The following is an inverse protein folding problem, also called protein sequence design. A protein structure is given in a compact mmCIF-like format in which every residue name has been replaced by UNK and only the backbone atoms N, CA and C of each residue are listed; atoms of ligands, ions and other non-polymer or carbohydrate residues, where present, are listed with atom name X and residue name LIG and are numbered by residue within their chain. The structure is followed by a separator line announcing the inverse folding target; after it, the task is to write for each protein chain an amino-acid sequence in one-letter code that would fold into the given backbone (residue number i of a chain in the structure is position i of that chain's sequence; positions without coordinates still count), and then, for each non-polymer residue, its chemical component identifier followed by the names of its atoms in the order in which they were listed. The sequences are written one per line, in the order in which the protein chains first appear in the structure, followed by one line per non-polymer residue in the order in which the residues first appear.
data_IF_086860829457
#
_entry.id   IF_086860829457
#
_cell.length_a   1.000
_cell.length_b   1.000
_cell.length_c   1.000
_cell.angle_alpha   90.00
_cell.angle_beta   90.00
_cell.angle_gamma   90.00
#
_symmetry.space_group_name_H-M   'P 1'
#
loop_
_entity.id
_entity.type
_entity.pdbx_description
1 polymer ?
#
# COMPACT_ATOMS: atom_id res chain seq x y z
N UNK A 1 -6.21 -11.79 -26.08
CA UNK A 1 -5.26 -10.90 -26.27
C UNK A 1 -4.20 -10.71 -25.03
N UNK A 2 -3.08 -10.14 -24.55
CA UNK A 2 -2.24 -10.04 -23.59
C UNK A 2 -2.55 -9.20 -23.23
N UNK A 3 -2.06 -8.80 -21.74
CA UNK A 3 -2.15 -7.29 -21.25
C UNK A 3 -1.48 -7.54 -20.42
N UNK A 4 -0.58 -6.57 -20.37
CA UNK A 4 0.30 -6.30 -19.42
C UNK A 4 -0.11 -4.64 -18.26
N UNK A 5 -0.71 -5.00 -17.04
CA UNK A 5 -1.49 -3.97 -16.59
C UNK A 5 -0.55 -3.39 -15.27
N UNK A 6 -0.95 -2.43 -14.84
CA UNK A 6 -0.60 -2.07 -13.26
C UNK A 6 -2.29 -1.66 -12.37
N UNK A 7 -1.70 -1.83 -11.15
CA UNK A 7 -3.19 -1.48 -10.32
C UNK A 7 -3.44 -1.45 -8.86
N UNK A 8 -4.03 -0.61 -8.16
CA UNK A 8 -4.41 -0.75 -6.94
C UNK A 8 -5.02 -1.65 -6.08
N UNK A 9 -4.04 -2.22 -5.36
CA UNK A 9 -4.54 -3.27 -4.75
C UNK A 9 -5.36 -2.76 -2.77
N UNK A 10 -6.54 -2.99 -2.57
CA UNK A 10 -6.91 -2.29 -1.27
C UNK A 10 -6.89 -3.28 -0.09
N UNK A 11 -7.02 -3.88 1.00
CA UNK A 11 -7.28 -4.66 1.78
C UNK A 11 -7.67 -4.73 3.38
N UNK A 12 -8.56 -5.04 4.06
CA UNK A 12 -8.42 -5.02 5.00
C UNK A 12 -7.08 -6.84 5.60
N UNK A 13 -6.27 -6.43 6.29
CA UNK A 13 -5.22 -7.66 6.02
C UNK A 13 -5.92 -8.31 7.66
N UNK A 14 -6.59 -8.25 8.46
CA UNK A 14 -7.26 -8.69 9.57
C UNK A 14 -6.97 -10.62 9.07
N UNK A 15 -7.58 -10.98 8.19
CA UNK A 15 -7.61 -12.04 7.77
C UNK A 15 -6.31 -13.05 7.29
N UNK A 16 -5.18 -11.93 7.35
CA UNK A 16 -4.20 -12.71 6.13
C UNK A 16 -3.09 -12.57 7.56
N UNK A 17 -1.65 -13.65 6.51
CA UNK A 17 -0.48 -13.64 7.25
C UNK A 17 0.27 -12.97 6.16
N UNK A 18 -0.45 -11.73 6.14
CA UNK A 18 0.47 -10.93 5.17
C UNK A 18 0.31 -10.92 3.74
N UNK A 19 1.21 -10.08 3.61
CA UNK A 19 0.65 -9.86 1.84
C UNK A 19 1.08 -11.20 0.85
N UNK A 20 3.02 -11.39 0.69
CA UNK A 20 3.14 -12.58 0.18
C UNK A 20 2.64 -13.60 0.50
N UNK A 21 2.30 -14.22 -0.60
CA UNK A 21 2.27 -15.78 -0.67
C UNK A 21 3.26 -17.10 0.09
N UNK A 22 2.60 -17.54 1.09
CA UNK A 22 3.46 -18.38 2.11
C UNK A 22 2.75 -19.69 1.82
N UNK A 23 3.13 -21.17 2.58
CA UNK A 23 2.91 -22.16 1.99
C UNK A 23 1.62 -22.47 3.11
N UNK A 24 0.46 -22.95 3.14
CA UNK A 24 -0.35 -23.45 3.49
C UNK A 24 -0.90 -22.31 4.71
N UNK A 25 -0.93 -20.92 3.93
CA UNK A 25 -1.38 -19.58 4.73
C UNK A 25 -2.29 -18.76 4.06
N UNK A 26 -3.43 -17.94 4.59
CA UNK A 26 -4.23 -17.53 3.80
C UNK A 26 -3.50 -16.01 3.43
N UNK A 27 -3.34 -15.34 2.14
CA UNK A 27 -2.16 -14.18 1.81
C UNK A 27 -3.14 -13.38 0.60
N UNK A 28 -3.05 -11.80 0.66
CA UNK A 28 -2.78 -11.32 0.16
C UNK A 28 -3.15 -11.72 -1.30
N UNK A 29 -1.93 -11.70 -1.56
CA UNK A 29 -1.49 -12.15 -2.79
C UNK A 29 -2.12 -13.46 -3.61
N UNK A 30 -2.10 -14.40 -2.63
CA UNK A 30 -2.39 -15.69 -2.67
C UNK A 30 -4.38 -15.38 -3.21
N UNK A 31 -4.71 -14.82 -2.50
CA UNK A 31 -6.33 -14.27 -2.76
C UNK A 31 -6.31 -14.01 -4.20
N UNK A 32 -5.32 -12.64 -4.69
CA UNK A 32 -5.47 -12.10 -6.21
C UNK A 32 -5.23 -13.00 -6.93
N UNK A 33 -4.07 -13.88 -6.80
CA UNK A 33 -3.70 -14.66 -8.14
C UNK A 33 -4.66 -15.69 -8.28
N UNK A 34 -5.34 -16.02 -7.73
CA UNK A 34 -6.64 -17.61 -7.64
C UNK A 34 -7.55 -17.11 -7.67
N UNK A 35 -7.81 -15.72 -7.49
CA UNK A 35 -8.90 -15.21 -8.52
C UNK A 35 -9.44 -14.75 -9.27
N UNK A 36 -7.57 -14.09 -9.97
CA UNK A 36 -7.44 -13.77 -11.32
C UNK A 36 -7.23 -15.37 -12.20
N UNK A 37 -6.52 -16.02 -11.64
CA UNK A 37 -6.71 -17.30 -12.15
C UNK A 37 -7.93 -18.37 -12.67
N UNK A 38 -8.89 -17.86 -11.69
CA UNK A 38 -10.58 -18.39 -11.70
C UNK A 38 -11.00 -17.50 -13.31
N UNK A 39 -10.80 -16.17 -13.49
CA UNK A 39 -11.30 -15.29 -14.29
C UNK A 39 -10.43 -15.64 -15.70
N UNK A 40 -9.52 -15.70 -15.80
CA UNK A 40 -8.66 -15.78 -16.96
C UNK A 40 -8.42 -17.16 -17.44
N UNK A 41 -8.60 -18.14 -16.80
CA UNK A 41 -8.18 -19.75 -17.05
C UNK A 41 -6.85 -19.78 -16.46
N UNK A 42 -5.68 -18.82 -16.65
CA UNK A 42 -4.18 -19.39 -16.69
C UNK A 42 -3.89 -18.88 -15.41
N UNK A 43 -2.86 -19.59 -14.63
CA UNK A 43 -2.05 -18.94 -13.47
C UNK A 43 -1.18 -17.44 -14.03
N UNK A 44 -1.25 -16.51 -13.27
CA UNK A 44 -0.73 -15.72 -13.06
C UNK A 44 -0.21 -14.55 -11.70
N UNK A 45 1.37 -14.96 -11.48
CA UNK A 45 1.87 -14.37 -10.57
C UNK A 45 2.00 -12.51 -10.65
N UNK A 46 1.47 -11.99 -9.53
CA UNK A 46 1.03 -11.03 -9.10
C UNK A 46 2.48 -10.28 -8.77
N UNK A 47 3.10 -9.21 -9.40
CA UNK A 47 3.93 -8.70 -8.51
C UNK A 47 3.82 -7.25 -8.33
N UNK A 48 4.38 -6.58 -6.75
CA UNK A 48 4.07 -5.90 -5.87
C UNK A 48 5.04 -4.56 -5.09
N UNK A 49 4.66 -3.67 -4.86
CA UNK A 49 5.66 -2.77 -4.53
C UNK A 49 6.15 -2.98 -3.21
N UNK A 50 5.35 -3.26 -1.93
CA UNK A 50 6.33 -4.07 -0.66
C UNK A 50 5.38 -4.96 -0.09
N UNK A 51 5.81 -5.99 0.90
CA UNK A 51 5.47 -6.48 1.88
C UNK A 51 4.63 -5.92 2.74
N UNK A 52 3.28 -6.71 3.09
CA UNK A 52 2.95 -6.05 4.66
C UNK A 52 2.82 -7.21 5.53
N UNK A 53 3.05 -7.09 6.74
CA UNK A 53 3.25 -8.49 7.89
C UNK A 53 1.66 -8.57 8.15
N UNK A 54 1.55 -9.64 8.71
CA UNK A 54 0.39 -10.45 8.99
C UNK A 54 -0.76 -9.25 9.86
N UNK A 55 -1.71 -9.42 9.41
CA UNK A 55 -2.76 -8.05 10.21
C UNK A 55 -3.31 -6.72 9.54
N UNK A 56 -1.79 -6.27 8.45
CA UNK A 56 -1.67 -4.85 8.03
C UNK A 56 -2.26 -5.12 6.95
N UNK A 57 -3.39 -3.47 7.15
CA UNK A 57 -4.02 -3.46 6.25
C UNK A 57 -3.33 -2.38 4.84
N UNK A 58 -4.16 -2.60 3.68
CA UNK A 58 -3.34 -1.47 2.56
C UNK A 58 -4.66 0.02 1.67
N UNK A 59 -4.24 1.05 1.70
CA UNK A 59 -5.20 1.45 0.96
C UNK A 59 -5.13 1.63 -0.64
N UNK A 60 -3.59 0.87 -0.94
CA UNK A 60 -3.40 1.46 -1.87
C UNK A 60 -2.10 0.70 -2.43
N UNK A 61 -1.62 -0.69 -2.29
CA UNK A 61 -0.41 -1.13 -2.56
C UNK A 61 -0.78 -1.52 -3.81
N UNK A 62 0.42 -0.98 -4.66
CA UNK A 62 0.74 -0.86 -6.37
C UNK A 62 1.02 -2.94 -6.47
N UNK A 63 0.17 -2.90 -7.63
CA UNK A 63 0.80 -4.58 -8.42
C UNK A 63 0.65 -4.71 -9.93
N UNK A 64 1.19 -5.27 -9.96
CA UNK A 64 1.09 -5.38 -11.85
C UNK A 64 1.06 -6.88 -12.17
N UNK A 65 0.96 -7.43 -12.71
CA UNK A 65 0.57 -8.43 -13.87
C UNK A 65 0.65 -8.59 -15.30
N UNK A 66 0.87 -9.69 -15.94
CA UNK A 66 0.35 -9.97 -17.29
C UNK A 66 -0.83 -10.64 -17.05
N UNK A 67 -1.67 -10.76 -18.10
CA UNK A 67 -3.15 -11.45 -18.40
C UNK A 67 -3.70 -12.03 -19.62
N UNK A 68 -3.74 -13.11 -20.02
CA UNK A 68 -4.85 -12.98 -21.32
C UNK A 68 -5.68 -12.69 -21.02
N UNK A 69 -6.84 -11.74 -21.63
CA UNK A 69 -8.09 -11.35 -21.51
C UNK A 69 -8.31 -10.93 -23.04
N UNK A 70 -9.74 -11.01 -23.08
CA UNK A 70 -10.40 -10.60 -24.41
C UNK A 70 -10.94 -10.05 -24.25
N UNK A 71 -11.15 -8.74 -23.03
CA UNK A 71 -12.14 -7.86 -23.27
C UNK A 71 -11.26 -6.32 -22.60
N UNK A 72 -11.88 -5.37 -22.52
CA UNK A 72 -11.15 -4.37 -21.88
C UNK A 72 -10.75 -4.27 -20.41
N UNK A 73 -9.70 -3.75 -20.38
CA UNK A 73 -9.15 -4.09 -18.40
C UNK A 73 -10.06 -3.35 -17.71
N UNK A 74 -11.05 -2.30 -18.08
CA UNK A 74 -12.16 -2.60 -17.07
C UNK A 74 -13.07 -3.23 -16.80
N UNK A 75 -12.97 -4.40 -18.03
CA UNK A 75 -14.37 -5.16 -17.72
C UNK A 75 -12.97 -6.01 -16.76
N UNK A 76 -12.43 -6.44 -16.97
CA UNK A 76 -11.05 -6.93 -15.82
C UNK A 76 -11.59 -6.82 -14.09
N UNK A 77 -11.45 -5.32 -14.28
CA UNK A 77 -11.47 -4.74 -12.85
C UNK A 77 -12.89 -5.17 -12.55
N UNK A 78 -13.60 -4.74 -13.16
CA UNK A 78 -15.27 -5.47 -12.65
C UNK A 78 -15.64 -6.48 -12.19
N UNK A 79 -14.90 -7.42 -12.98
CA UNK A 79 -15.35 -8.85 -12.83
C UNK A 79 -14.13 -9.57 -11.69
N UNK A 80 -12.98 -8.79 -11.52
CA UNK A 80 -12.43 -9.64 -10.37
C UNK A 80 -12.33 -8.94 -9.36
N UNK A 81 -13.30 -7.73 -8.97
CA UNK A 81 -13.98 -7.22 -7.94
C UNK A 81 -14.81 -8.02 -7.19
N UNK A 82 -15.81 -8.74 -8.75
CA UNK A 82 -17.00 -9.49 -8.32
C UNK A 82 -16.63 -11.02 -7.36
N UNK A 83 -15.47 -11.33 -7.86
CA UNK A 83 -15.10 -12.63 -7.44
C UNK A 83 -14.28 -12.79 -6.13
N UNK A 84 -13.54 -10.99 -6.15
CA UNK A 84 -12.70 -11.16 -4.78
C UNK A 84 -13.35 -11.32 -3.70
N UNK A 85 -13.01 -11.56 -2.85
CA UNK A 85 -13.69 -11.82 -1.34
C UNK A 85 -13.98 -10.42 -0.98
N UNK A 86 -14.91 -9.60 0.34
CA UNK A 86 -15.29 -8.48 0.51
C UNK A 86 -14.06 -7.51 0.92
N UNK A 87 -13.03 -8.43 1.58
CA UNK A 87 -11.83 -7.92 2.27
C UNK A 87 -10.87 -7.05 1.61
N UNK A 88 -10.79 -7.76 0.35
CA UNK A 88 -9.78 -6.82 -0.92
C UNK A 88 -10.53 -6.37 -1.86
N UNK A 89 -9.94 -5.45 -2.86
CA UNK A 89 -10.26 -4.67 -4.02
C UNK A 89 -9.23 -4.05 -4.83
N UNK A 90 -9.32 -4.21 -6.01
CA UNK A 90 -8.68 -3.95 -6.75
C UNK A 90 -9.40 -2.66 -7.43
N UNK A 91 -8.51 -1.43 -7.76
CA UNK A 91 -8.87 -0.42 -8.70
C UNK A 91 -7.75 0.33 -9.32
N UNK A 92 -8.14 1.08 -10.32
CA UNK A 92 -7.75 1.98 -11.40
C UNK A 92 -6.49 0.90 -12.46
N UNK A 93 -7.19 -0.41 -12.47
CA UNK A 93 -6.41 -0.67 -13.58
C UNK A 93 -6.38 -0.58 -14.77
N UNK A 94 -5.04 -0.35 -14.83
CA UNK A 94 -4.59 0.72 -16.17
C UNK A 94 -3.19 -0.10 -17.09
N UNK A 95 -3.15 -0.30 -18.08
CA UNK A 95 -2.41 -0.84 -18.93
C UNK A 95 -0.91 -0.09 -18.72
N UNK A 96 -0.10 -1.22 -18.75
CA UNK A 96 1.31 -1.08 -18.17
C UNK A 96 1.99 -1.01 -19.17
N UNK A 97 2.17 0.40 -20.17
CA UNK A 97 3.19 0.32 -21.20
C UNK A 97 4.53 0.93 -21.11
N UNK A 98 5.34 0.93 -20.06
CA UNK A 98 6.84 0.62 -19.02
C UNK A 98 7.00 -0.42 -19.44
N UNK A 99 7.87 -1.33 -19.90
CA UNK A 99 8.72 -2.47 -19.90
C UNK A 99 9.11 -2.76 -18.68
N UNK A 100 9.89 -2.05 -18.29
CA UNK A 100 10.78 -1.44 -17.38
C UNK A 100 10.14 -1.20 -16.18
N UNK A 101 9.04 -1.19 -16.07
CA UNK A 101 8.17 -0.73 -14.67
C UNK A 101 8.07 -2.28 -13.60
N UNK A 102 8.38 -2.05 -12.33
CA UNK A 102 8.43 -2.80 -11.76
C UNK A 102 8.10 -2.46 -10.03
N UNK A 103 6.67 -2.46 -9.83
CA UNK A 103 6.22 -1.87 -8.18
C UNK A 103 6.83 -1.55 -7.30
N UNK A 104 8.33 -2.26 -7.56
CA UNK A 104 8.87 -2.33 -6.02
C UNK A 104 10.02 -1.41 -6.76
N UNK A 105 10.67 -1.24 -7.31
CA UNK A 105 11.53 -0.72 -7.78
C UNK A 105 11.73 0.83 -8.22
N UNK A 106 10.62 0.73 -9.12
CA UNK A 106 9.18 2.25 -9.35
C UNK A 106 9.43 2.63 -8.27
N UNK A 107 8.72 2.17 -7.32
CA UNK A 107 8.26 3.10 -6.38
C UNK A 107 8.95 4.16 -6.32
N UNK A 108 8.29 5.45 -5.67
CA UNK A 108 9.12 6.26 -5.79
C UNK A 108 9.18 7.16 -3.84
N UNK A 109 8.09 5.87 -2.90
CA UNK A 109 8.30 6.57 -1.66
C UNK A 109 6.76 5.26 -1.44
N UNK A 110 6.98 4.92 -0.03
CA UNK A 110 5.39 4.24 0.51
C UNK A 110 4.90 5.50 1.92
N UNK A 111 3.90 5.28 1.70
CA UNK A 111 2.79 6.06 2.86
C UNK A 111 3.07 5.17 3.96
N UNK A 112 3.01 5.22 5.19
CA UNK A 112 2.28 4.71 6.43
C UNK A 112 1.28 5.36 7.27
N UNK A 113 0.50 4.68 7.82
CA UNK A 113 -0.53 5.11 8.64
C UNK A 113 -0.85 4.30 9.90
N UNK A 114 -0.04 4.89 11.15
CA UNK A 114 -0.83 4.35 12.38
C UNK A 114 -2.09 5.12 12.60
N UNK A 115 -2.83 4.37 12.88
CA UNK A 115 -4.70 5.44 13.77
C UNK A 115 -4.58 4.63 15.91
N UNK A 116 -4.54 5.92 16.15
CA UNK A 116 -4.38 5.49 17.22
C UNK A 116 -6.03 6.03 18.00
N UNK A 117 -6.73 5.76 18.85
CA UNK A 117 -7.78 5.49 19.44
C UNK A 117 -7.24 6.03 20.76
N UNK A 118 -7.51 6.92 21.87
CA UNK A 118 -7.43 7.89 22.77
C UNK A 118 -8.36 7.99 23.72
N UNK A 119 -9.65 7.47 23.26
CA UNK A 119 -10.83 7.42 24.11
C UNK A 119 -10.85 6.65 25.41
N UNK A 120 -11.35 6.78 26.18
CA UNK A 120 -11.30 6.43 27.61
C UNK A 120 -11.68 4.75 27.50
N UNK A 121 -12.63 4.68 26.47
CA UNK A 121 -13.01 3.38 26.30
C UNK A 121 -12.74 3.07 24.63
N UNK A 122 -12.74 1.63 24.81
CA UNK A 122 -12.52 0.81 24.03
C UNK A 122 -13.62 0.94 22.69
N UNK A 123 -13.27 1.16 21.68
CA UNK A 123 -14.26 1.53 19.99
C UNK A 123 -14.50 0.03 19.43
N UNK A 124 -15.51 -0.41 19.37
CA UNK A 124 -15.71 -1.92 18.61
C UNK A 124 -15.56 -1.56 17.13
N UNK A 125 -16.04 -0.37 16.55
CA UNK A 125 -16.06 0.37 15.30
C UNK A 125 -14.17 0.60 14.72
N UNK A 126 -13.77 1.05 15.44
CA UNK A 126 -12.30 1.45 15.35
C UNK A 126 -11.08 0.25 16.14
N UNK A 127 -11.60 -0.23 16.75
CA UNK A 127 -10.52 -1.28 17.76
C UNK A 127 -9.86 -2.45 16.33
N UNK A 128 -11.07 -2.46 15.24
CA UNK A 128 -10.11 -3.32 14.72
C UNK A 128 -8.80 -2.40 13.67
N UNK A 129 -8.43 -1.19 13.18
CA UNK A 129 -7.76 -0.11 12.63
C UNK A 129 -7.45 0.91 13.20
N UNK A 130 -7.04 0.44 14.64
CA UNK A 130 -6.55 1.92 15.59
C UNK A 130 -6.21 0.83 16.69
N UNK A 131 -4.77 1.22 17.07
CA UNK A 131 -4.59 1.03 18.51
C UNK A 131 -5.03 1.81 19.41
N UNK A 132 -5.57 0.98 20.76
CA UNK A 132 -6.10 1.69 21.69
C UNK A 132 -5.17 1.89 23.01
N UNK A 133 -4.69 3.03 22.71
CA UNK A 133 -4.41 4.07 23.94
C UNK A 133 -4.40 4.89 25.13
N UNK A 134 -5.01 3.80 26.20
CA UNK A 134 -5.39 4.86 27.05
C UNK A 134 -4.82 6.55 27.91
N UNK A 135 -4.17 5.94 27.94
CA UNK A 135 -3.05 7.31 28.54
C UNK A 135 -2.86 8.59 27.85
N UNK A 136 -2.95 9.45 28.17
CA UNK A 136 -3.33 11.06 27.83
C UNK A 136 -1.40 10.86 26.63
N UNK A 137 -1.56 10.87 25.38
CA UNK A 137 -0.57 10.85 24.74
C UNK A 137 -0.21 12.78 24.30
N UNK A 138 1.67 13.20 24.38
CA UNK A 138 1.74 14.53 24.35
C UNK A 138 2.12 14.67 23.26
N UNK A 139 1.04 15.35 21.98
CA UNK A 139 0.98 15.11 20.75
C UNK A 139 2.01 16.32 19.98
N UNK A 140 2.07 17.34 21.06
CA UNK A 140 3.41 18.06 20.96
C UNK A 140 4.99 17.10 20.81
N UNK A 141 5.22 16.44 21.90
CA UNK A 141 6.21 15.84 22.19
C UNK A 141 6.68 14.97 21.07
N UNK A 142 5.48 14.54 20.30
CA UNK A 142 5.63 13.39 19.42
C UNK A 142 5.90 14.02 18.67
N UNK A 143 5.54 15.30 18.18
CA UNK A 143 6.06 15.61 16.85
C UNK A 143 7.44 16.10 16.99
N UNK A 144 7.67 16.52 18.27
CA UNK A 144 8.87 17.04 18.19
C UNK A 144 10.00 16.00 18.07
N UNK A 145 9.49 14.61 18.45
CA UNK A 145 10.03 13.53 18.11
C UNK A 145 10.02 12.64 16.63
N UNK A 146 9.36 13.61 15.85
CA UNK A 146 8.87 12.88 14.66
C UNK A 146 9.78 13.81 13.64
N UNK A 147 9.98 15.21 14.05
CA UNK A 147 10.81 16.20 13.15
C UNK A 147 12.14 15.58 12.95
N UNK A 148 12.89 14.85 14.16
CA UNK A 148 14.07 14.21 14.16
C UNK A 148 14.10 12.96 13.03
N UNK A 149 12.93 12.67 13.18
CA UNK A 149 13.21 11.37 11.96
C UNK A 149 13.37 11.80 10.45
N UNK A 150 13.04 13.18 10.16
CA UNK A 150 13.04 13.81 8.99
C UNK A 150 14.21 13.87 8.48
N UNK A 151 14.73 13.31 6.84
CA UNK A 151 15.88 13.76 6.20
C UNK A 151 15.81 11.98 5.93
N UNK A 152 17.28 11.70 5.71
CA UNK A 152 17.85 10.41 5.62
C UNK A 152 19.06 10.13 6.53
N UNK A 153 18.29 9.01 7.45
CA UNK A 153 18.59 8.46 8.50
C UNK A 153 19.45 6.87 8.33
N UNK A 154 20.12 6.05 9.25
CA UNK A 154 20.59 4.79 9.28
C UNK A 154 19.20 4.29 10.09
N UNK A 155 18.61 3.43 10.10
CA UNK A 155 17.48 3.04 10.13
C UNK A 155 17.63 1.59 11.18
N UNK A 156 18.89 1.43 11.14
CA UNK A 156 19.18 -0.33 11.97
C UNK A 156 18.91 -0.92 13.08
N UNK A 157 19.19 0.36 13.54
CA UNK A 157 18.01 -0.25 15.05
C UNK A 157 17.07 0.15 15.49
N UNK A 158 16.07 -0.03 13.82
CA UNK A 158 14.59 0.03 14.07
C UNK A 158 14.03 -1.65 13.57
N UNK A 159 14.95 -2.33 12.72
CA UNK A 159 14.98 -3.31 12.24
C UNK A 159 16.06 -3.97 11.12
N UNK A 160 15.50 -5.04 10.93
CA UNK A 160 16.58 -5.82 9.81
C UNK A 160 16.62 -4.89 8.53
N UNK A 161 17.89 -4.96 7.72
CA UNK A 161 17.57 -4.38 6.30
C UNK A 161 16.76 -5.53 5.45
N UNK A 162 15.75 -5.00 4.60
CA UNK A 162 14.71 -5.86 3.55
C UNK A 162 15.52 -6.56 2.49
N UNK A 163 16.53 -6.27 2.45
CA UNK A 163 17.80 -6.61 1.11
C UNK A 163 19.28 -5.95 0.96
N UNK A 164 19.95 -6.87 1.03
CA UNK A 164 21.27 -6.36 1.25
C UNK A 164 21.72 -5.14 2.89
N UNK A 165 22.96 -5.30 2.99
CA UNK A 165 23.11 -4.27 3.97
C UNK A 165 22.68 -2.62 4.26
N UNK A 166 21.76 -2.44 2.99
CA UNK A 166 21.53 -0.98 2.85
C UNK A 166 20.24 -0.65 4.12
N UNK A 167 20.54 -0.30 5.44
CA UNK A 167 19.46 0.46 6.51
C UNK A 167 19.06 1.85 6.17
N UNK A 168 19.94 3.08 5.06
CA UNK A 168 19.48 3.96 5.51
C UNK A 168 18.20 4.22 4.38
N UNK A 169 17.21 5.35 5.17
CA UNK A 169 16.44 5.80 4.37
C UNK A 169 15.83 6.88 4.61
N UNK A 170 15.22 7.83 3.63
CA UNK A 170 14.67 9.20 3.58
C UNK A 170 13.31 9.12 3.81
N UNK A 171 13.12 10.27 5.11
CA UNK A 171 11.88 10.21 5.44
C UNK A 171 11.53 11.55 4.95
N UNK A 172 10.09 11.77 4.30
CA UNK A 172 10.00 13.19 3.45
C UNK A 172 8.94 13.90 5.25
N UNK A 173 8.55 12.81 5.57
CA UNK A 173 7.43 13.63 6.55
C UNK A 173 7.08 12.78 7.58
N UNK A 174 7.16 13.02 8.86
CA UNK A 174 6.39 12.34 9.69
C UNK A 174 5.28 13.08 10.77
N UNK A 175 4.13 13.20 11.17
CA UNK A 175 3.45 13.65 11.71
C UNK A 175 2.58 12.96 12.76
N UNK A 176 2.04 13.13 13.42
CA UNK A 176 1.20 13.06 14.30
C UNK A 176 -0.14 14.11 14.21
N UNK A 177 -0.95 13.63 14.15
CA UNK A 177 -2.41 14.60 13.76
C UNK A 177 -3.56 13.83 13.97
N UNK A 178 -4.50 14.58 14.74
CA UNK A 178 -5.93 14.22 15.25
C UNK A 178 -5.91 12.63 15.50
N UNK A 179 -4.95 12.10 16.21
CA UNK A 179 -4.80 10.70 16.81
C UNK A 179 -4.45 9.64 15.76
N UNK A 180 -3.60 10.30 14.98
CA UNK A 180 -3.22 9.37 13.71
C UNK A 180 -1.60 9.56 13.39
N UNK A 181 -0.81 8.64 13.40
CA UNK A 181 0.41 8.77 13.25
C UNK A 181 0.79 8.63 11.47
N UNK A 182 1.31 9.79 10.51
CA UNK A 182 1.50 9.27 9.43
C UNK A 182 3.17 9.46 9.02
N UNK A 183 4.02 8.69 8.70
CA UNK A 183 5.25 8.21 8.05
C UNK A 183 5.22 8.70 6.53
N UNK A 184 5.96 9.25 5.80
CA UNK A 184 5.88 9.45 4.49
C UNK A 184 7.33 9.03 4.54
N UNK A 185 7.64 7.79 3.92
CA UNK A 185 9.36 7.32 3.64
C UNK A 185 9.46 7.01 2.13
N UNK A 186 10.35 7.89 1.77
CA UNK A 186 11.10 7.57 0.61
C UNK A 186 12.71 6.80 0.46
N UNK A 187 12.40 5.70 -0.81
CA UNK A 187 13.31 4.65 -0.61
C UNK A 187 14.39 5.48 -1.82
N UNK A 188 15.70 5.45 -1.29
CA UNK A 188 16.72 5.80 -2.39
C UNK A 188 16.97 4.66 -2.72
N UNK A 189 16.12 4.42 -3.71
CA UNK A 189 16.50 3.45 -4.81
C UNK A 189 17.76 4.88 -5.85
N UNK A 190 18.57 3.37 -6.60
CA UNK A 190 19.23 3.89 -7.49
C UNK A 190 18.90 5.39 -8.41
N UNK A 191 19.27 6.64 -8.97
CA UNK A 191 18.88 7.40 -9.79
C UNK A 191 19.60 6.10 -11.20
N UNK A 192 18.04 6.05 -11.84
CA UNK A 192 18.44 5.73 -12.78
C UNK A 192 18.73 6.71 -14.23
N UNK A 193 20.12 7.48 -14.83
CA UNK A 193 19.84 8.22 -15.90
C UNK A 193 18.60 8.49 -16.62
N UNK A 194 18.24 9.54 -16.67
CA UNK A 194 17.05 10.48 -17.10
C UNK A 194 17.24 10.28 -18.68
N UNK A 195 16.82 8.89 -19.17
CA UNK A 195 16.49 9.52 -20.75
C UNK A 195 16.10 11.26 -20.93
N UNK A 196 16.65 11.31 -22.05
CA UNK A 196 15.54 12.86 -22.33
C UNK A 196 14.89 12.38 -23.37
N UNK A 197 13.55 13.04 -23.14
CA UNK A 197 12.30 12.86 -23.89
C UNK A 197 11.07 13.24 -22.96
N UNK A 198 10.40 14.11 -23.21
CA UNK A 198 9.04 14.64 -23.28
C UNK A 198 8.23 14.69 -22.25
N UNK A 199 8.03 16.28 -21.65
CA UNK A 199 7.49 16.91 -21.31
C UNK A 199 5.77 16.06 -21.42
N UNK A 200 5.64 15.74 -20.03
CA UNK A 200 4.11 15.62 -20.01
C UNK A 200 3.88 16.04 -18.37
N UNK A 201 3.61 17.71 -18.24
CA UNK A 201 2.60 17.55 -17.00
C UNK A 201 1.58 16.74 -16.54
N UNK A 202 1.35 16.18 -15.88
CA UNK A 202 0.67 15.67 -15.37
C UNK A 202 0.46 15.26 -13.79
N UNK A 203 -0.24 16.33 -13.05
CA UNK A 203 -0.26 16.53 -11.57
C UNK A 203 -0.66 15.29 -10.74
N UNK A 204 0.02 14.12 -10.09
CA UNK A 204 -0.96 13.04 -9.24
C UNK A 204 -0.66 13.57 -8.09
N UNK A 205 -0.93 14.35 -7.94
CA UNK A 205 -0.89 14.14 -6.15
C UNK A 205 -2.49 14.19 -6.04
N UNK A 206 -2.96 13.00 -5.89
CA UNK A 206 -4.41 12.36 -5.40
C UNK A 206 -4.25 13.14 -3.88
N UNK A 207 -4.68 14.11 -3.20
CA UNK A 207 -4.93 14.39 -1.69
C UNK A 207 -6.29 13.83 -1.67
N UNK A 208 -6.58 12.93 -0.97
CA UNK A 208 -8.07 12.17 -0.26
C UNK A 208 -8.39 13.54 1.11
N UNK A 209 -9.05 14.28 0.82
CA UNK A 209 -9.86 14.68 1.48
C UNK A 209 -11.26 14.51 1.76
N UNK A 210 -11.58 12.87 2.04
CA UNK A 210 -12.66 12.52 2.40
C UNK A 210 -12.90 12.22 3.76
N UNK A 211 -13.71 13.36 4.53
CA UNK A 211 -14.47 13.36 5.56
C UNK A 211 -15.72 12.63 5.24
N UNK A 212 -16.02 11.56 5.97
CA UNK A 212 -17.20 10.83 5.68
C UNK A 212 -18.46 11.70 6.83
N UNK A 213 -18.90 12.35 5.56
CA UNK A 213 -20.52 13.06 6.53
C UNK A 213 -21.70 11.63 7.25
N UNK A 214 -21.55 12.08 8.40
CA UNK A 214 -22.31 10.90 8.80
C UNK A 214 -24.07 11.62 8.73
N UNK A 215 -24.68 11.21 7.47
CA UNK A 215 -25.74 11.62 7.14
C UNK A 215 -26.89 11.00 8.48
N UNK A 216 -27.63 11.80 8.79
CA UNK A 216 -28.58 11.51 10.14
C UNK A 216 -29.43 10.56 10.01
N UNK A 217 -29.84 9.68 10.44
CA UNK A 217 -31.18 8.80 10.91
C UNK A 217 -31.36 8.78 12.28
#
# INVERSE_FOLDING_TARGET
MTHSFRALAEYDGTGYLGFQVQRDAPTVQGVLEQTLERLTGEATRIRYAGRTDAGVHASGQVIAAQVRWRHSLSELERAWNAVLPQDVAVRELRLNDDPTFHPRYSALGRVYRYTVWTAPWRSPLHGRYAHHERRPLDVAEMNRAASLLIGSHDFASFGQPTQGDVTVRRVDRAXMAAGRIVADLRNRSKRFPASHGANHRGDAAGSWHGTPQCGRC
#
